data_IF_169708100702
#
_entry.id   IF_169708100702
#
_cell.length_a   1.000
_cell.length_b   1.000
_cell.length_c   1.000
_cell.angle_alpha   90.00
_cell.angle_beta   90.00
_cell.angle_gamma   90.00
#
_symmetry.space_group_name_H-M   'P 1'
#
loop_
_entity.id
_entity.type
_entity.pdbx_description
1 polymer ?
#
# COMPACT_ATOMS: atom_id res chain seq x y z
N UNK A 1 20.13 8.83 5.35
CA UNK A 1 19.15 9.98 4.87
C UNK A 1 18.11 9.30 4.23
N UNK A 2 17.41 8.40 3.63
CA UNK A 2 16.00 7.86 3.38
C UNK A 2 14.98 7.84 4.81
N UNK A 3 15.79 7.50 5.79
CA UNK A 3 15.04 6.66 6.60
C UNK A 3 14.68 7.93 7.66
N UNK A 4 16.00 8.90 7.18
CA UNK A 4 15.83 9.95 8.70
C UNK A 4 14.36 11.05 7.60
N UNK A 5 14.50 11.26 6.87
CA UNK A 5 13.78 12.08 5.94
C UNK A 5 12.09 11.47 5.83
N UNK A 6 11.94 9.88 5.62
CA UNK A 6 10.57 9.64 5.88
C UNK A 6 10.15 9.79 7.43
N UNK A 7 10.97 9.22 8.53
CA UNK A 7 10.96 10.06 10.16
C UNK A 7 10.56 11.30 9.96
N UNK A 8 11.20 12.21 9.59
CA UNK A 8 10.62 13.72 9.54
C UNK A 8 9.62 13.79 8.64
N UNK A 9 9.44 13.54 7.87
CA UNK A 9 8.10 13.34 7.01
C UNK A 9 6.49 12.52 7.72
N UNK A 10 7.08 12.13 8.60
CA UNK A 10 6.04 11.13 9.40
C UNK A 10 5.98 12.22 10.68
N UNK A 11 6.31 12.56 11.28
CA UNK A 11 6.27 13.51 12.43
C UNK A 11 6.04 14.56 12.26
N UNK A 12 6.09 15.01 11.11
CA UNK A 12 5.35 16.97 10.64
C UNK A 12 3.80 16.44 10.52
N UNK A 13 3.87 14.81 10.31
CA UNK A 13 2.08 14.64 10.27
C UNK A 13 1.88 14.69 9.06
N UNK A 14 2.68 14.63 8.00
CA UNK A 14 2.39 14.11 6.50
C UNK A 14 1.95 12.97 6.34
N UNK A 15 0.58 12.79 5.37
CA UNK A 15 -0.07 11.71 5.06
C UNK A 15 0.68 10.96 3.61
N UNK A 16 0.57 9.77 3.53
CA UNK A 16 0.30 9.50 2.47
C UNK A 16 -0.85 9.20 1.18
N UNK A 17 -0.73 9.41 0.56
CA UNK A 17 -2.02 9.68 -0.94
C UNK A 17 -2.33 7.62 -1.50
N UNK A 18 -3.69 7.53 -1.42
CA UNK A 18 -4.33 6.82 -1.82
C UNK A 18 -5.26 7.08 -3.11
N UNK A 19 -4.77 6.70 -4.32
CA UNK A 19 -5.86 7.08 -5.28
C UNK A 19 -5.96 5.87 -6.28
N UNK A 20 -7.44 6.38 -7.23
CA UNK A 20 -7.57 5.56 -8.10
C UNK A 20 -7.93 6.65 -9.42
N UNK A 21 -7.53 6.52 -10.56
CA UNK A 21 -8.02 6.63 -11.51
C UNK A 21 -8.82 5.98 -12.65
N UNK A 22 -10.12 6.11 -12.75
CA UNK A 22 -10.89 5.66 -13.28
C UNK A 22 -11.37 5.68 -15.06
N UNK A 23 -11.04 4.74 -15.56
CA UNK A 23 -11.36 5.00 -17.62
C UNK A 23 -12.42 3.49 -17.71
N UNK A 24 -13.50 4.49 -17.68
CA UNK A 24 -14.66 3.63 -18.10
C UNK A 24 -14.76 2.04 -17.10
N UNK A 25 -14.53 1.14 -17.24
CA UNK A 25 -14.85 -0.35 -16.53
C UNK A 25 -12.86 -0.42 -15.98
N UNK A 26 -11.75 0.12 -15.91
CA UNK A 26 -10.73 -0.01 -16.06
C UNK A 26 -10.31 0.75 -14.70
N UNK A 27 -10.07 0.40 -13.60
CA UNK A 27 -9.44 1.24 -12.34
C UNK A 27 -8.34 1.15 -12.46
N UNK A 28 -7.28 2.22 -12.47
CA UNK A 28 -5.59 2.24 -12.18
C UNK A 28 -5.67 2.49 -10.67
N UNK A 29 -5.03 1.55 -9.53
CA UNK A 29 -5.05 2.19 -8.04
C UNK A 29 -3.58 2.53 -7.91
N UNK A 30 -2.99 3.74 -7.43
CA UNK A 30 -1.90 4.20 -7.02
C UNK A 30 -2.04 3.69 -5.60
N UNK A 31 -0.76 2.79 -5.24
CA UNK A 31 -0.47 3.24 -3.63
C UNK A 31 0.92 2.97 -3.45
N UNK A 32 1.35 3.20 -2.23
CA UNK A 32 2.60 3.65 -1.64
C UNK A 32 3.73 1.92 -1.38
N UNK A 33 4.95 2.75 -1.61
CA UNK A 33 6.00 1.37 -1.71
C UNK A 33 5.94 0.19 -2.67
N UNK A 34 6.57 -0.40 -2.10
CA UNK A 34 6.57 -2.04 -2.77
C UNK A 34 6.01 -3.00 -1.91
N UNK A 35 4.47 -3.25 -2.32
CA UNK A 35 3.44 -4.41 -2.26
C UNK A 35 3.31 -5.63 -2.47
N UNK A 36 3.27 -6.04 -1.56
CA UNK A 36 2.72 -7.86 -1.56
C UNK A 36 2.11 -7.83 -2.75
N UNK A 37 1.41 -9.53 -3.56
CA UNK A 37 0.60 -9.17 -4.76
C UNK A 37 -0.50 -9.36 -3.63
N UNK A 38 -0.71 -10.23 -2.59
CA UNK A 38 -2.23 -10.19 -2.08
C UNK A 38 -2.85 -9.04 -2.31
N UNK A 39 -2.91 -7.61 -2.16
CA UNK A 39 -3.21 -5.98 -2.16
C UNK A 39 -3.54 -6.02 -3.81
N UNK A 40 -3.05 -6.46 -4.85
CA UNK A 40 -3.75 -6.74 -6.20
C UNK A 40 -4.78 -7.43 -6.04
N UNK A 41 -4.86 -8.71 -5.43
CA UNK A 41 -5.96 -10.05 -5.79
C UNK A 41 -7.01 -9.83 -4.67
N UNK A 42 -6.58 -8.61 -3.59
CA UNK A 42 -7.68 -7.65 -2.41
C UNK A 42 -8.46 -6.79 -3.30
N UNK A 43 -7.84 -6.25 -4.12
CA UNK A 43 -9.00 -5.04 -4.56
C UNK A 43 -9.09 -5.41 -5.53
N UNK A 44 -9.12 -6.67 -6.72
CA UNK A 44 -9.72 -7.23 -7.88
C UNK A 44 -10.95 -7.50 -7.11
N UNK A 45 -10.91 -8.69 -6.12
CA UNK A 45 -12.43 -9.05 -5.12
C UNK A 45 -13.14 -7.44 -4.97
N UNK A 46 -12.50 -6.78 -4.32
CA UNK A 46 -13.10 -5.25 -3.88
C UNK A 46 -13.96 -5.05 -4.83
N UNK A 47 -13.88 -4.56 -6.20
CA UNK A 47 -14.03 -4.21 -7.05
C UNK A 47 -14.71 -5.54 -8.64
N UNK A 48 -14.67 -6.15 -8.13
CA UNK A 48 -15.38 -7.25 -9.03
C UNK A 48 -15.84 -6.93 -10.54
N UNK A 49 -16.54 -6.16 -10.63
CA UNK A 49 -17.42 -5.77 -12.02
C UNK A 49 -16.04 -4.29 -12.46
N UNK A 50 -15.10 -4.42 -11.99
CA UNK A 50 -13.96 -3.90 -12.92
C UNK A 50 -12.48 -4.30 -12.96
N UNK A 51 -11.65 -4.25 -13.99
CA UNK A 51 -10.69 -4.37 -14.23
C UNK A 51 -9.68 -3.56 -12.96
N UNK A 52 -9.27 -4.12 -12.34
CA UNK A 52 -8.48 -3.57 -11.37
C UNK A 52 -7.13 -3.67 -11.38
N UNK A 53 -6.02 -2.45 -11.85
CA UNK A 53 -4.93 -2.33 -11.89
C UNK A 53 -3.84 -1.71 -10.44
N UNK A 54 -3.26 -2.43 -9.70
CA UNK A 54 -2.45 -1.71 -9.20
C UNK A 54 -1.03 -1.18 -9.55
N UNK A 55 -0.88 0.14 -9.79
CA UNK A 55 0.38 0.76 -9.88
C UNK A 55 0.91 0.98 -7.97
N UNK A 56 1.63 0.37 -7.52
CA UNK A 56 3.03 0.96 -6.83
C UNK A 56 3.62 1.46 -6.61
N UNK A 57 4.85 1.83 -6.06
CA UNK A 57 5.86 3.03 -5.97
C UNK A 57 5.37 4.36 -5.83
N UNK A 58 4.32 4.31 -5.32
CA UNK A 58 4.05 5.55 -4.73
C UNK A 58 4.29 5.74 -3.70
N UNK A 59 4.93 7.49 -2.86
CA UNK A 59 5.43 7.92 -1.98
C UNK A 59 6.20 6.90 -1.24
N UNK A 60 6.88 6.49 -1.71
CA UNK A 60 7.74 5.62 -1.61
C UNK A 60 8.88 4.74 0.07
N UNK A 61 8.56 6.02 0.65
CA UNK A 61 8.87 6.50 2.07
C UNK A 61 8.67 4.68 2.90
N UNK A 62 7.38 4.00 3.08
CA UNK A 62 7.69 2.75 3.76
C UNK A 62 8.37 1.96 3.07
N UNK A 63 8.73 1.89 2.10
CA UNK A 63 9.64 0.45 1.77
C UNK A 63 8.52 -0.46 1.41
N UNK A 64 9.34 -1.79 1.74
CA UNK A 64 8.34 -2.68 1.40
C UNK A 64 6.80 -2.74 2.66
N UNK A 65 5.72 -3.15 1.80
CA UNK A 65 4.23 -3.45 2.67
C UNK A 65 4.05 -4.53 2.06
N UNK A 66 4.24 -5.52 3.41
CA UNK A 66 3.50 -7.03 3.28
C UNK A 66 2.40 -6.90 4.36
N UNK A 67 1.75 -8.35 3.88
CA UNK A 67 0.81 -8.77 4.46
C UNK A 67 0.84 -8.91 6.34
N UNK A 68 0.14 -8.64 6.85
CA UNK A 68 0.39 -8.64 8.64
C UNK A 68 1.00 -10.14 9.13
N UNK A 69 0.50 -11.07 8.48
CA UNK A 69 0.83 -12.74 8.65
C UNK A 69 2.29 -12.91 8.16
N UNK A 70 3.17 -12.08 7.02
CA UNK A 70 4.49 -12.46 6.69
C UNK A 70 4.76 -11.32 7.10
N UNK A 71 4.93 -10.41 8.83
CA UNK A 71 5.64 -10.00 9.29
C UNK A 71 6.59 -11.24 10.44
N UNK A 72 4.86 -11.93 10.73
CA UNK A 72 5.90 -13.17 11.19
C UNK A 72 5.79 -14.17 11.01
N UNK A 73 5.96 -14.48 9.73
CA UNK A 73 6.49 -15.81 8.55
C UNK A 73 8.25 -15.23 8.15
N UNK A 74 8.51 -13.94 8.54
CA UNK A 74 9.48 -13.05 7.94
C UNK A 74 9.81 -13.02 6.58
N UNK A 75 10.97 -12.86 6.17
CA UNK A 75 11.87 -12.60 4.67
C UNK A 75 12.57 -11.34 4.38
N UNK A 76 12.98 -10.85 3.58
CA UNK A 76 13.50 -9.82 3.46
C UNK A 76 12.83 -8.66 3.47
N UNK A 77 11.38 -8.67 2.77
CA UNK A 77 10.64 -8.04 2.76
C UNK A 77 10.18 -7.00 3.78
N UNK A 78 10.07 -7.94 5.14
CA UNK A 78 9.27 -7.71 6.63
C UNK A 78 10.09 -7.63 7.67
N UNK A 79 11.36 -7.42 7.05
CA UNK A 79 12.97 -6.78 7.96
C UNK A 79 12.96 -5.40 8.21
N UNK A 80 13.36 -5.29 9.34
CA UNK A 80 13.30 -4.11 10.10
C UNK A 80 14.60 -2.56 8.89
N UNK A 81 15.12 -3.60 7.78
CA UNK A 81 16.01 -2.83 6.65
C UNK A 81 15.34 -2.72 5.85
N UNK A 82 14.00 -3.29 5.17
CA UNK A 82 13.01 -3.30 4.46
C UNK A 82 11.91 -2.35 4.04
N UNK A 83 11.24 -3.04 5.46
CA UNK A 83 9.93 -2.18 5.51
C UNK A 83 10.05 -1.16 6.67
N UNK A 84 9.19 0.36 6.55
CA UNK A 84 9.35 0.71 7.87
C UNK A 84 7.84 1.26 8.22
N UNK A 85 7.36 0.74 8.03
CA UNK A 85 5.62 0.32 9.05
C UNK A 85 5.31 -0.97 9.32
N UNK A 86 4.52 -1.20 9.97
CA UNK A 86 3.91 -1.97 11.34
C UNK A 86 3.08 -3.14 10.40
N UNK A 87 2.81 -4.29 10.91
CA UNK A 87 1.90 -5.25 10.53
C UNK A 87 0.67 -4.66 10.27
N UNK A 88 0.24 -3.91 10.79
CA UNK A 88 -1.12 -3.40 11.23
C UNK A 88 -1.44 -2.45 10.03
N UNK A 89 -0.59 -1.77 9.20
CA UNK A 89 -0.93 -1.16 8.08
C UNK A 89 -1.41 -2.22 7.03
N UNK A 90 -1.47 -3.12 6.84
CA UNK A 90 -2.25 -4.09 6.17
C UNK A 90 -3.74 -3.73 6.01
N UNK A 91 -3.98 -3.61 7.19
CA UNK A 91 -5.78 -3.01 7.47
C UNK A 91 -6.17 -1.42 7.39
N UNK A 92 -5.40 -0.87 7.59
CA UNK A 92 -5.16 0.62 7.75
C UNK A 92 -5.28 0.75 5.48
N UNK A 93 -4.63 -0.23 5.18
CA UNK A 93 -4.45 0.57 3.16
C UNK A 93 -5.54 -0.51 2.85
N UNK A 94 -6.02 -1.79 3.10
CA UNK A 94 -7.14 -2.17 2.92
C UNK A 94 -8.44 -1.15 3.17
N UNK A 95 -8.68 -0.94 3.87
CA UNK A 95 -9.79 0.61 4.36
C UNK A 95 -9.76 1.63 3.35
N UNK A 96 -8.71 1.74 3.02
CA UNK A 96 -8.11 3.14 2.20
C UNK A 96 -8.31 2.64 0.29
N UNK A 97 -7.72 1.30 0.43
CA UNK A 97 -8.08 0.81 -1.39
C UNK A 97 -9.88 0.98 -1.31
N UNK A 98 -10.28 0.30 0.02
CA UNK A 98 -12.07 0.31 0.10
C UNK A 98 -12.56 1.63 -0.59
N UNK A 99 -11.94 2.41 -0.10
CA UNK A 99 -12.81 3.65 0.24
C UNK A 99 -12.53 4.30 -1.14
N UNK A 100 -11.24 4.12 -1.70
CA UNK A 100 -11.03 4.78 -3.05
C UNK A 100 -11.82 3.84 -4.05
N UNK A 101 -12.13 2.85 -3.98
CA UNK A 101 -12.55 1.83 -5.18
C UNK A 101 -14.05 2.04 -5.32
N UNK A 102 -14.31 2.00 -4.00
CA UNK A 102 -16.16 1.81 -3.79
C UNK A 102 -16.28 3.29 -2.83
N UNK A 103 -16.60 4.03 -4.05
CA UNK A 103 -16.94 5.53 -3.72
C UNK A 103 -18.27 5.48 -3.18
#
# INVERSE_FOLDING_TARGET
AKHLAWLQESQSGRKVDVSVLQLGNICLLHLPGELFVEYQLAAQKMKAGAKVCVAAYGDYGPGYIGTKIAYSEGGYETSERATRVAPEVENVLLKAIRKVLLP
#
